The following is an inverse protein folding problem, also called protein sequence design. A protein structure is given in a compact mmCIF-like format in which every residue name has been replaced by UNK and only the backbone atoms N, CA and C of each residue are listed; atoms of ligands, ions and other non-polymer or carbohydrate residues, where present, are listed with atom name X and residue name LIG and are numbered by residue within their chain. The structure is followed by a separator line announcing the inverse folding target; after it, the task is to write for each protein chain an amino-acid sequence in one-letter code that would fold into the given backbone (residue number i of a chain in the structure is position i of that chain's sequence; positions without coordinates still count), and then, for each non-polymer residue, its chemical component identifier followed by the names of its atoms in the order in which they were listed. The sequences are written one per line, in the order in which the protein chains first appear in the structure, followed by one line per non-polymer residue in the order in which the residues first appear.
data_IF_704917076207
#
_entry.id   IF_704917076207
#
_cell.length_a   1.000
_cell.length_b   1.000
_cell.length_c   1.000
_cell.angle_alpha   90.00
_cell.angle_beta   90.00
_cell.angle_gamma   90.00
#
_symmetry.space_group_name_H-M   'P 1'
#
loop_
_entity.id
_entity.type
_entity.pdbx_description
1 polymer ?
#
# COMPACT_ATOMS: atom_id res chain seq x y z
N UNK A 1 19.16 4.09 -52.10
CA UNK A 1 19.12 2.93 -50.48
C UNK A 1 20.18 4.49 -50.15
N UNK A 2 20.19 4.69 -48.94
CA UNK A 2 20.78 5.78 -48.21
C UNK A 2 21.52 5.07 -47.23
N UNK A 3 22.62 5.79 -46.90
CA UNK A 3 23.66 5.52 -46.33
C UNK A 3 23.33 5.59 -44.81
N UNK A 4 23.71 4.65 -43.75
CA UNK A 4 23.38 4.86 -42.53
C UNK A 4 23.59 6.27 -41.55
N UNK A 5 24.48 7.05 -41.95
CA UNK A 5 24.41 8.13 -41.56
C UNK A 5 23.57 8.97 -41.58
N UNK A 6 22.83 8.98 -43.55
CA UNK A 6 21.96 9.69 -44.24
C UNK A 6 20.52 9.64 -43.59
N UNK A 7 20.18 8.05 -43.18
CA UNK A 7 19.31 7.66 -42.92
C UNK A 7 18.90 7.63 -41.26
N UNK A 8 20.01 7.72 -40.54
CA UNK A 8 20.05 8.27 -39.59
C UNK A 8 19.76 9.66 -38.84
N UNK A 9 20.39 10.78 -40.22
CA UNK A 9 20.31 11.88 -40.26
C UNK A 9 18.53 12.51 -40.37
N UNK A 10 17.43 11.63 -41.17
CA UNK A 10 16.44 11.70 -41.71
C UNK A 10 15.31 10.91 -40.68
N UNK A 11 16.09 10.09 -40.24
CA UNK A 11 14.74 9.72 -39.26
C UNK A 11 14.82 9.74 -37.86
N UNK A 12 15.86 10.58 -37.51
CA UNK A 12 16.18 11.24 -36.07
C UNK A 12 16.69 10.56 -35.22
N UNK A 13 17.14 9.09 -35.79
CA UNK A 13 17.98 7.83 -34.80
C UNK A 13 19.36 8.10 -34.90
N UNK A 14 20.00 7.62 -33.59
CA UNK A 14 21.69 7.63 -33.72
C UNK A 14 22.03 6.47 -34.27
N UNK A 15 22.92 6.20 -35.42
CA UNK A 15 23.70 5.36 -35.85
C UNK A 15 24.32 4.63 -35.06
N UNK A 16 24.27 4.85 -33.31
CA UNK A 16 24.86 3.91 -32.50
C UNK A 16 23.45 2.76 -32.64
N UNK A 17 22.00 3.34 -32.23
CA UNK A 17 20.81 2.74 -32.25
C UNK A 17 20.40 1.71 -33.55
N UNK A 18 20.82 2.48 -35.09
CA UNK A 18 20.50 1.55 -35.48
C UNK A 18 21.63 0.45 -35.89
N UNK A 19 22.75 0.61 -35.44
CA UNK A 19 23.96 -0.70 -35.24
C UNK A 19 23.28 -1.93 -34.50
N UNK A 20 23.04 -1.23 -33.28
CA UNK A 20 22.05 -2.01 -32.42
C UNK A 20 20.97 -2.75 -32.75
N UNK A 21 20.27 -2.31 -33.25
CA UNK A 21 18.83 -2.89 -34.41
C UNK A 21 19.31 -3.79 -35.30
N UNK A 22 20.20 -3.38 -35.87
CA UNK A 22 20.73 -4.58 -37.00
C UNK A 22 21.32 -6.02 -36.39
N UNK A 23 22.39 -5.77 -35.39
CA UNK A 23 23.29 -6.46 -34.23
C UNK A 23 21.64 -7.23 -33.49
N UNK A 24 20.96 -7.00 -32.97
CA UNK A 24 19.72 -7.35 -32.62
C UNK A 24 18.56 -8.04 -33.54
N UNK A 25 18.97 -7.57 -35.13
CA UNK A 25 17.91 -8.43 -35.68
C UNK A 25 16.35 -7.48 -36.22
N UNK A 26 16.32 -6.86 -35.49
CA UNK A 26 15.44 -5.80 -35.20
C UNK A 26 14.89 -5.11 -36.24
N UNK A 27 16.15 -4.32 -37.53
CA UNK A 27 16.18 -3.76 -38.43
C UNK A 27 17.14 -3.64 -39.08
N UNK A 28 17.46 -5.07 -39.88
CA UNK A 28 18.66 -4.93 -40.98
C UNK A 28 18.80 -4.12 -41.83
N UNK A 29 20.26 -3.75 -41.82
CA UNK A 29 20.27 -2.79 -43.23
C UNK A 29 20.07 -3.28 -44.67
N UNK A 30 18.98 -2.72 -45.37
CA UNK A 30 18.40 -3.26 -46.62
C UNK A 30 20.09 -3.68 -47.58
N UNK A 31 20.72 -3.42 -47.66
CA UNK A 31 22.02 -4.43 -47.99
C UNK A 31 23.10 -3.60 -47.80
N UNK A 32 24.49 -4.16 -47.58
CA UNK A 32 25.70 -3.48 -47.29
C UNK A 32 26.29 -3.45 -48.33
N UNK A 33 27.10 -2.68 -48.83
CA UNK A 33 28.42 -2.15 -50.03
C UNK A 33 29.28 -3.05 -49.95
N UNK A 34 29.37 -3.81 -50.96
CA UNK A 34 30.29 -5.03 -51.05
C UNK A 34 31.85 -4.23 -50.96
N UNK A 35 31.96 -3.02 -51.85
CA UNK A 35 33.15 -2.46 -52.12
C UNK A 35 33.27 -1.55 -50.44
N UNK A 36 32.65 -1.05 -49.74
CA UNK A 36 33.13 -0.16 -48.92
C UNK A 36 32.58 -0.36 -47.32
N UNK A 37 31.64 -2.01 -47.31
CA UNK A 37 31.45 -2.41 -45.96
C UNK A 37 30.20 -1.50 -45.27
N UNK A 38 29.68 0.14 -45.83
CA UNK A 38 28.67 0.78 -45.59
C UNK A 38 27.44 -0.06 -45.75
N UNK A 39 26.22 0.00 -44.52
CA UNK A 39 24.90 -0.25 -44.49
C UNK A 39 24.24 0.76 -45.21
N UNK A 40 23.26 0.35 -45.99
CA UNK A 40 22.35 0.82 -46.57
C UNK A 40 20.98 0.93 -46.60
N UNK A 41 20.32 1.67 -46.49
CA UNK A 41 18.85 1.48 -45.89
C UNK A 41 17.44 2.22 -46.71
N UNK A 42 16.67 1.59 -47.08
CA UNK A 42 15.56 1.94 -47.90
C UNK A 42 14.30 2.56 -47.36
N UNK A 43 13.89 3.33 -48.58
CA UNK A 43 12.52 3.92 -47.83
C UNK A 43 11.31 2.89 -47.18
N UNK A 44 11.66 1.60 -47.56
CA UNK A 44 10.21 0.42 -47.11
C UNK A 44 10.61 0.14 -45.52
N UNK A 45 11.98 0.43 -45.45
CA UNK A 45 11.79 -0.02 -43.93
C UNK A 45 11.53 1.15 -42.92
N UNK A 46 11.05 2.38 -43.07
CA UNK A 46 10.69 3.05 -42.43
C UNK A 46 8.99 2.90 -42.21
N UNK A 47 8.54 1.96 -41.97
CA UNK A 47 7.18 1.32 -42.16
C UNK A 47 7.68 1.02 -40.24
N UNK A 48 8.69 -0.29 -40.54
CA UNK A 48 8.98 -0.92 -39.70
C UNK A 48 9.54 -0.12 -38.88
N UNK A 49 10.36 0.64 -39.03
CA UNK A 49 11.39 1.61 -37.78
C UNK A 49 10.22 2.28 -37.02
N UNK A 50 9.08 3.07 -38.04
CA UNK A 50 8.14 3.69 -36.90
C UNK A 50 7.42 2.60 -36.04
N UNK A 51 7.60 1.34 -36.46
CA UNK A 51 6.42 0.58 -35.62
C UNK A 51 7.42 0.04 -34.29
N UNK A 52 8.85 0.30 -34.61
CA UNK A 52 9.60 -0.24 -33.51
C UNK A 52 9.70 1.14 -32.57
N UNK A 53 9.81 2.30 -32.89
CA UNK A 53 9.80 3.59 -32.15
C UNK A 53 8.33 3.42 -31.69
N UNK A 54 6.97 3.09 -32.04
CA UNK A 54 6.25 3.47 -31.47
C UNK A 54 5.88 2.39 -29.90
N UNK A 55 6.74 1.09 -30.10
CA UNK A 55 6.18 0.41 -29.28
C UNK A 55 7.64 0.74 -28.36
N UNK A 56 8.60 1.06 -28.23
CA UNK A 56 9.40 1.55 -27.87
C UNK A 56 9.35 2.44 -26.99
N UNK A 57 8.69 3.75 -27.52
CA UNK A 57 7.81 5.08 -26.64
C UNK A 57 6.90 4.24 -25.59
N UNK A 58 6.08 3.49 -26.25
CA UNK A 58 5.36 2.88 -25.03
C UNK A 58 6.09 1.53 -23.82
N UNK A 59 7.07 2.06 -23.87
CA UNK A 59 8.28 1.07 -22.71
C UNK A 59 7.91 -0.59 -22.80
N UNK A 60 7.95 -0.83 -24.44
CA UNK A 60 8.50 -2.37 -24.46
C UNK A 60 9.88 -2.29 -24.52
N UNK A 61 10.44 -3.63 -24.11
CA UNK A 61 12.43 -4.00 -24.23
C UNK A 61 12.02 -4.30 -25.65
N UNK A 62 13.32 -4.35 -26.32
CA UNK A 62 13.88 -4.37 -27.85
C UNK A 62 13.64 -5.81 -27.23
N UNK A 63 13.43 -6.88 -26.78
CA UNK A 63 13.25 -8.09 -26.44
C UNK A 63 11.82 -8.47 -26.78
N UNK A 64 11.18 -7.79 -25.86
CA UNK A 64 9.38 -7.85 -26.05
C UNK A 64 9.16 -7.63 -27.40
N UNK A 65 9.52 -6.49 -28.50
CA UNK A 65 9.81 -5.46 -29.77
C UNK A 65 10.25 -6.58 -30.74
N UNK A 66 10.72 -7.41 -30.51
CA UNK A 66 11.47 -8.91 -31.26
C UNK A 66 10.63 -9.52 -31.45
N UNK A 67 9.82 -10.52 -30.27
CA UNK A 67 8.90 -11.04 -29.65
C UNK A 67 7.33 -10.62 -30.73
N UNK A 68 7.22 -9.40 -30.57
CA UNK A 68 6.05 -8.87 -31.24
C UNK A 68 6.46 -9.13 -32.63
N UNK A 69 7.54 -8.18 -33.13
CA UNK A 69 7.50 -7.97 -34.55
C UNK A 69 7.88 -9.58 -35.47
N UNK A 70 8.07 -10.58 -34.96
CA UNK A 70 8.83 -12.03 -35.49
C UNK A 70 7.31 -12.38 -35.91
N UNK A 71 6.21 -12.28 -34.77
CA UNK A 71 4.83 -12.44 -34.88
C UNK A 71 3.75 -11.76 -35.70
N UNK A 72 3.14 -12.62 -36.88
CA UNK A 72 2.49 -11.33 -37.84
C UNK A 72 1.34 -10.70 -37.47
N UNK A 73 1.10 -10.26 -36.19
CA UNK A 73 -0.18 -9.64 -35.18
C UNK A 73 0.94 -9.24 -34.11
N UNK A 74 0.62 -8.06 -33.68
CA UNK A 74 1.01 -7.67 -32.09
C UNK A 74 -0.21 -8.72 -31.27
N UNK A 75 0.37 -8.77 -30.24
CA UNK A 75 0.01 -9.73 -29.45
C UNK A 75 -1.01 -9.14 -28.22
N UNK A 76 -2.22 -8.85 -28.79
CA UNK A 76 -3.11 -7.95 -27.70
C UNK A 76 -3.13 -8.26 -26.16
N UNK A 77 -2.47 -9.70 -25.75
CA UNK A 77 -2.07 -9.90 -24.29
C UNK A 77 -0.90 -9.32 -23.64
N UNK A 78 -0.18 -9.09 -24.63
CA UNK A 78 0.97 -7.94 -24.30
C UNK A 78 1.02 -6.69 -24.29
N UNK A 79 0.49 -5.84 -24.97
CA UNK A 79 -0.46 -4.58 -24.37
C UNK A 79 -1.17 -4.25 -24.06
N UNK A 80 -2.07 -5.42 -23.45
CA UNK A 80 -3.57 -5.16 -22.63
C UNK A 80 -2.55 -4.86 -21.18
N UNK A 81 -0.78 -5.96 -21.06
CA UNK A 81 -0.35 -6.08 -19.78
C UNK A 81 0.48 -5.02 -19.53
N UNK A 82 1.24 -4.53 -20.89
CA UNK A 82 1.38 -3.28 -20.48
C UNK A 82 0.94 -2.21 -20.50
N UNK A 83 -0.61 -2.22 -20.51
CA UNK A 83 -1.20 -0.43 -20.52
C UNK A 83 -1.71 -1.31 -18.75
N UNK A 84 -2.26 -2.32 -18.24
CA UNK A 84 -1.99 -2.75 -16.60
C UNK A 84 -1.52 -1.97 -15.93
N UNK A 85 0.33 -2.50 -16.66
CA UNK A 85 1.08 -1.84 -15.78
C UNK A 85 1.90 -0.48 -15.69
N UNK A 86 1.28 0.28 -16.99
CA UNK A 86 1.37 1.82 -16.78
C UNK A 86 -0.01 2.62 -16.38
N UNK A 87 -0.86 1.82 -15.72
CA UNK A 87 -2.30 2.45 -15.06
C UNK A 87 -1.85 2.14 -13.49
N UNK A 88 -1.38 1.07 -13.36
CA UNK A 88 -0.77 0.74 -11.68
C UNK A 88 0.66 1.88 -11.44
N UNK A 89 1.22 1.77 -12.87
CA UNK A 89 2.51 3.39 -12.18
C UNK A 89 1.35 4.68 -12.18
N UNK A 90 0.56 4.73 -13.02
CA UNK A 90 -0.06 6.20 -13.12
C UNK A 90 -0.84 6.35 -11.35
N UNK A 91 -1.31 5.04 -11.17
CA UNK A 91 -2.21 5.33 -9.97
C UNK A 91 -1.57 5.47 -8.73
N UNK A 92 -0.30 4.87 -8.66
CA UNK A 92 0.76 5.06 -7.52
C UNK A 92 1.32 6.53 -7.42
N UNK A 93 1.86 7.34 -8.85
CA UNK A 93 2.12 8.43 -8.31
C UNK A 93 0.97 9.30 -8.32
N UNK A 94 -0.60 8.89 -8.28
CA UNK A 94 -1.51 10.32 -8.10
C UNK A 94 -1.65 10.22 -6.43
N UNK A 95 -1.17 8.89 -6.22
CA UNK A 95 -1.34 8.76 -4.55
C UNK A 95 -0.43 9.82 -4.17
N UNK A 96 1.16 9.46 -4.85
CA UNK A 96 1.95 10.35 -4.14
C UNK A 96 1.97 11.99 -4.45
N UNK A 97 1.50 12.55 -5.37
CA UNK A 97 0.74 14.05 -5.72
C UNK A 97 -0.38 13.98 -4.93
N UNK A 98 -1.30 13.53 -4.33
CA UNK A 98 -2.16 13.69 -3.26
C UNK A 98 -1.93 13.96 -1.89
N UNK A 99 -0.47 13.28 -1.32
CA UNK A 99 0.23 13.52 -0.25
C UNK A 99 0.85 14.84 -0.16
N UNK A 100 1.58 14.96 -1.77
CA UNK A 100 1.83 16.80 -1.64
C UNK A 100 1.23 17.75 -1.89
N UNK A 101 -0.16 17.82 -1.95
CA UNK A 101 -1.17 18.54 -1.83
C UNK A 101 -1.40 18.58 -0.45
N UNK A 102 -1.68 17.60 0.35
CA UNK A 102 -2.23 17.40 1.84
C UNK A 102 -1.09 18.29 2.23
N UNK A 103 0.50 17.88 1.97
CA UNK A 103 1.48 18.58 2.57
C UNK A 103 1.35 19.89 2.36
N UNK A 104 1.11 20.73 1.22
CA UNK A 104 1.00 22.01 1.01
C UNK A 104 0.20 22.63 1.72
N UNK A 105 -0.96 22.12 1.94
CA UNK A 105 -2.13 22.59 2.38
C UNK A 105 -2.58 22.44 3.66
N UNK A 106 -1.07 21.80 4.61
CA UNK A 106 -0.85 21.92 5.73
C UNK A 106 0.18 22.97 6.50
N UNK A 107 1.18 22.89 5.60
CA UNK A 107 2.07 24.08 5.74
C UNK A 107 1.47 25.92 5.53
N UNK A 108 0.00 26.20 4.39
CA UNK A 108 -0.18 26.74 4.24
C UNK A 108 -1.05 27.38 4.99
N UNK A 109 -1.20 26.24 6.27
CA UNK A 109 -2.58 26.74 7.30
C UNK A 109 -1.60 27.17 8.67
N UNK A 110 -0.16 26.96 8.60
CA UNK A 110 0.64 26.93 9.68
C UNK A 110 0.86 25.97 10.61
N UNK A 111 0.28 25.21 10.53
CA UNK A 111 -0.57 23.61 11.28
C UNK A 111 0.58 22.17 11.10
N UNK A 112 1.92 22.47 11.37
CA UNK A 112 2.74 21.62 11.18
C UNK A 112 2.48 20.84 12.52
N UNK A 113 1.42 20.91 13.68
CA UNK A 113 0.72 20.01 14.24
C UNK A 113 -0.22 20.53 14.94
N UNK A 114 -1.60 19.92 14.46
CA UNK A 114 -2.66 20.05 15.39
C UNK A 114 -2.23 19.40 16.65
N UNK A 115 -2.27 19.72 17.84
CA UNK A 115 -1.76 18.87 18.64
C UNK A 115 -2.66 18.20 19.06
N UNK A 116 -2.28 16.51 18.94
CA UNK A 116 -2.66 15.63 18.60
C UNK A 116 -3.52 15.17 20.24
N UNK A 117 -4.88 15.53 20.67
CA UNK A 117 -4.73 15.79 21.99
C UNK A 117 -4.50 14.41 22.85
N UNK A 118 -4.39 13.87 23.00
CA UNK A 118 -3.94 12.74 23.76
C UNK A 118 -4.46 12.52 25.45
N UNK A 119 -5.73 12.30 25.74
CA UNK A 119 -6.53 11.95 27.01
C UNK A 119 -6.09 10.48 27.83
N UNK A 120 -5.44 10.66 28.97
CA UNK A 120 -5.68 9.27 29.91
C UNK A 120 -7.28 8.86 30.30
N UNK A 121 -7.65 7.92 29.87
CA UNK A 121 -8.69 7.18 30.24
C UNK A 121 -8.54 6.12 31.14
N UNK A 122 -10.18 5.33 32.15
CA UNK A 122 -9.72 4.28 32.31
C UNK A 122 -10.99 3.34 31.42
N UNK A 123 -10.45 2.20 31.07
CA UNK A 123 -11.22 1.44 30.40
C UNK A 123 -11.30 0.03 31.07
N UNK A 124 -12.52 -0.48 31.30
CA UNK A 124 -13.13 -1.14 31.84
C UNK A 124 -12.85 -2.83 31.37
N UNK A 125 -13.17 -4.11 31.69
CA UNK A 125 -12.50 -5.52 31.29
C UNK A 125 -14.32 -5.40 30.58
N UNK A 126 -14.17 -6.47 29.70
CA UNK A 126 -14.76 -6.76 28.67
C UNK A 126 -15.27 -7.79 28.54
N UNK A 127 -15.71 -8.81 28.36
CA UNK A 127 -15.96 -10.11 27.69
C UNK A 127 -16.34 -10.24 26.41
N UNK A 128 -15.43 -11.29 25.67
CA UNK A 128 -15.16 -10.92 23.96
C UNK A 128 -15.45 -12.49 23.32
N UNK A 129 -16.15 -11.73 22.35
CA UNK A 129 -15.65 -13.29 21.18
C UNK A 129 -14.13 -12.46 20.45
N UNK A 130 -13.19 -13.28 20.44
CA UNK A 130 -12.00 -12.79 19.61
C UNK A 130 -11.17 -13.95 18.58
N UNK A 131 -10.93 -13.48 17.81
CA UNK A 131 -10.23 -14.05 16.62
C UNK A 131 -8.75 -13.35 16.24
N UNK A 132 -7.50 -14.61 16.70
CA UNK A 132 -6.18 -13.85 16.50
C UNK A 132 -5.59 -14.22 15.60
N UNK A 133 -4.53 -13.61 14.48
CA UNK A 133 -4.17 -14.02 13.64
C UNK A 133 -3.20 -13.56 13.30
N UNK A 134 -1.86 -14.08 12.37
CA UNK A 134 -0.84 -13.69 12.08
C UNK A 134 -1.22 -13.01 10.63
N UNK A 135 -1.36 -11.75 10.14
CA UNK A 135 -1.58 -11.50 8.74
C UNK A 135 -0.58 -11.06 7.68
N UNK A 136 -1.00 -10.85 6.67
CA UNK A 136 0.36 -10.55 5.74
C UNK A 136 0.75 -8.98 6.38
N UNK A 137 -0.22 -8.09 5.91
CA UNK A 137 -0.24 -7.06 6.29
C UNK A 137 -1.47 -6.28 7.07
N UNK A 138 -1.29 -5.12 7.35
CA UNK A 138 -2.51 -4.01 8.24
C UNK A 138 -3.97 -4.13 7.31
N UNK A 139 -3.95 -4.13 5.86
CA UNK A 139 -4.54 -4.00 5.01
C UNK A 139 -5.37 -5.66 4.76
N UNK A 140 -5.21 -6.58 4.85
CA UNK A 140 -5.34 -7.69 5.46
C UNK A 140 -6.47 -8.21 6.57
N UNK A 141 -6.70 -7.40 7.19
CA UNK A 141 -7.23 -7.25 8.58
C UNK A 141 -8.99 -7.50 8.15
N UNK A 142 -9.02 -6.74 7.22
CA UNK A 142 -10.61 -6.81 6.18
C UNK A 142 -11.06 -8.53 6.31
N UNK A 143 -10.19 -9.41 5.85
CA UNK A 143 -11.07 -10.47 5.73
C UNK A 143 -10.74 -11.40 6.92
N UNK A 144 -10.40 -11.04 8.26
CA UNK A 144 -10.53 -11.32 9.93
C UNK A 144 -11.83 -10.73 10.15
N UNK A 145 -12.37 -9.52 9.88
CA UNK A 145 -13.77 -8.77 10.00
C UNK A 145 -14.68 -9.53 9.64
N UNK A 146 -14.50 -10.07 8.32
CA UNK A 146 -15.73 -10.80 7.66
C UNK A 146 -15.76 -12.14 7.94
N UNK A 147 -14.33 -12.92 8.61
CA UNK A 147 -14.96 -14.14 9.19
C UNK A 147 -15.57 -14.10 10.81
N UNK A 148 -14.93 -12.79 11.71
CA UNK A 148 -16.00 -12.27 12.30
C UNK A 148 -17.69 -12.01 12.14
N UNK A 149 -17.96 -11.07 11.29
CA UNK A 149 -19.48 -11.09 10.93
C UNK A 149 -20.23 -12.79 10.80
N UNK A 150 -19.53 -13.44 9.70
CA UNK A 150 -20.06 -14.74 9.11
C UNK A 150 -20.35 -15.35 10.96
N UNK A 151 -19.61 -15.51 11.81
CA UNK A 151 -19.57 -16.41 12.71
C UNK A 151 -20.54 -15.89 13.54
N UNK A 152 -20.38 -14.51 14.26
CA UNK A 152 -21.68 -13.96 14.49
C UNK A 152 -22.63 -13.93 13.90
N UNK A 153 -22.78 -13.67 13.46
CA UNK A 153 -24.35 -13.95 12.27
C UNK A 153 -24.35 -15.84 12.36
N UNK A 154 -23.62 -16.22 12.29
CA UNK A 154 -24.04 -18.43 12.74
C UNK A 154 -24.31 -18.83 13.58
N UNK A 155 -23.99 -18.16 14.30
CA UNK A 155 -23.97 -18.14 16.49
C UNK A 155 -24.82 -17.32 17.10
N UNK A 156 -25.46 -16.39 16.37
CA UNK A 156 -26.68 -15.28 16.48
C UNK A 156 -26.02 -14.90 17.72
N UNK A 157 -25.02 -13.91 17.84
CA UNK A 157 -24.48 -13.46 18.94
C UNK A 157 -24.72 -12.32 18.77
N UNK A 158 -24.65 -11.14 19.89
CA UNK A 158 -25.50 -10.59 20.16
C UNK A 158 -24.02 -9.04 20.78
N UNK A 159 -23.50 -8.39 19.67
CA UNK A 159 -22.27 -7.26 20.24
C UNK A 159 -23.37 -6.47 21.37
N UNK A 160 -22.32 -6.01 22.04
CA UNK A 160 -22.38 -4.99 23.38
C UNK A 160 -21.83 -3.82 23.23
N UNK A 161 -20.79 -3.80 22.78
CA UNK A 161 -20.14 -2.48 23.02
C UNK A 161 -19.32 -2.60 21.26
N UNK A 162 -18.32 -1.39 21.24
CA UNK A 162 -17.58 -1.52 19.66
C UNK A 162 -16.90 -2.25 19.92
N UNK A 163 -16.00 -2.94 18.50
CA UNK A 163 -14.86 -4.18 18.15
C UNK A 163 -13.78 -2.78 17.99
N UNK A 164 -12.84 -4.00 18.64
CA UNK A 164 -11.72 -3.48 18.37
C UNK A 164 -10.56 -3.96 17.79
N UNK A 165 -9.30 -3.95 17.71
CA UNK A 165 -7.94 -5.19 17.34
C UNK A 165 -7.07 -4.64 18.32
N UNK A 166 -6.07 -5.81 18.37
CA UNK A 166 -5.33 -5.63 19.45
C UNK A 166 -4.26 -6.16 18.83
N UNK A 167 -3.03 -5.39 18.20
CA UNK A 167 -1.78 -5.20 17.79
C UNK A 167 -0.74 -5.79 19.13
N UNK A 168 -0.06 -7.35 19.01
CA UNK A 168 1.07 -7.53 19.56
C UNK A 168 2.26 -7.22 19.24
N UNK A 169 2.79 -6.94 18.20
CA UNK A 169 4.25 -7.10 17.89
C UNK A 169 4.42 -6.10 18.85
N UNK A 170 5.57 -6.53 19.55
CA UNK A 170 6.80 -5.45 19.99
C UNK A 170 7.10 -4.50 19.51
N UNK A 171 7.55 -4.66 18.13
CA UNK A 171 7.65 -3.81 17.71
C UNK A 171 7.19 -3.71 15.37
N UNK A 172 7.39 -2.64 15.42
CA UNK A 172 6.57 -2.20 14.07
C UNK A 172 7.10 -3.59 12.67
N UNK A 173 5.87 -3.85 12.48
CA UNK A 173 5.74 -5.13 11.67
C UNK A 173 5.50 -4.63 9.63
N UNK A 174 6.16 -4.68 9.05
CA UNK A 174 5.91 -4.43 7.54
C UNK A 174 5.09 -5.88 7.03
N UNK A 175 5.64 -6.93 7.42
CA UNK A 175 4.63 -8.03 7.19
C UNK A 175 4.52 -9.12 8.55
N UNK A 176 3.81 -9.97 8.22
CA UNK A 176 3.28 -11.13 9.35
C UNK A 176 3.13 -10.13 10.75
N UNK A 177 2.13 -9.31 10.43
CA UNK A 177 1.42 -8.26 11.26
C UNK A 177 0.19 -9.42 12.54
N UNK A 178 0.83 -9.50 13.76
CA UNK A 178 0.09 -10.52 15.03
C UNK A 178 -1.19 -9.95 15.67
N UNK A 179 -2.22 -10.11 15.31
CA UNK A 179 -3.43 -9.10 15.26
C UNK A 179 -4.78 -10.10 15.83
N UNK A 180 -5.23 -9.29 16.65
CA UNK A 180 -6.60 -10.24 17.73
C UNK A 180 -7.58 -9.07 17.77
N UNK A 181 -8.93 -9.51 16.80
CA UNK A 181 -10.08 -8.61 16.33
C UNK A 181 -10.50 -8.63 17.96
N UNK A 182 -11.61 -8.26 18.46
CA UNK A 182 -12.19 -8.57 19.69
C UNK A 182 -13.46 -8.08 19.41
N UNK A 183 -15.01 -8.67 19.29
CA UNK A 183 -16.03 -8.20 19.44
C UNK A 183 -16.03 -7.88 20.60
N UNK A 184 -17.16 -7.47 21.65
CA UNK A 184 -17.47 -7.53 22.81
C UNK A 184 -18.81 -8.17 22.75
N UNK A 185 -19.55 -9.34 23.55
CA UNK A 185 -20.62 -9.87 23.43
C UNK A 185 -21.22 -10.27 24.56
N UNK A 186 -22.44 -10.44 24.96
CA UNK A 186 -22.88 -10.44 26.00
C UNK A 186 -23.12 -11.86 26.63
N UNK A 187 -22.87 -12.89 25.80
CA UNK A 187 -23.22 -13.92 26.24
C UNK A 187 -21.72 -15.10 25.64
N UNK A 188 -21.20 -15.86 26.48
CA UNK A 188 -19.94 -16.86 26.25
C UNK A 188 -20.42 -18.08 25.69
N UNK A 189 -20.08 -18.38 24.05
CA UNK A 189 -20.45 -19.55 23.19
C UNK A 189 -18.86 -20.52 23.94
N UNK A 190 -18.63 -21.39 22.97
CA UNK A 190 -18.13 -22.53 22.71
C UNK A 190 -16.91 -22.16 21.82
N UNK A 191 -15.38 -22.48 21.95
CA UNK A 191 -14.52 -21.73 21.23
C UNK A 191 -14.55 -22.87 19.63
N UNK A 192 -14.11 -22.30 19.36
CA UNK A 192 -14.35 -22.88 17.89
C UNK A 192 -13.24 -22.44 16.58
N UNK A 193 -12.74 -23.32 15.94
CA UNK A 193 -11.58 -23.05 15.18
C UNK A 193 -10.69 -22.18 16.37
N UNK A 194 -10.09 -20.40 15.58
CA UNK A 194 -9.78 -19.95 15.71
C UNK A 194 -10.10 -18.72 17.00
N UNK A 195 -11.69 -18.98 17.10
CA UNK A 195 -12.57 -18.62 17.71
C UNK A 195 -12.96 -18.53 19.31
N UNK A 196 -12.30 -17.36 19.89
CA UNK A 196 -12.46 -17.25 21.38
C UNK A 196 -13.13 -17.09 22.10
N UNK A 197 -13.97 -17.27 23.42
CA UNK A 197 -14.35 -16.69 24.16
C UNK A 197 -13.70 -16.06 25.51
N UNK A 198 -13.47 -15.12 25.88
CA UNK A 198 -12.45 -14.33 26.59
C UNK A 198 -12.52 -13.21 26.94
N UNK A 199 -11.90 -12.65 28.50
CA UNK A 199 -11.92 -11.50 29.22
C UNK A 199 -10.96 -10.79 29.09
N UNK A 200 -11.13 -9.90 28.33
CA UNK A 200 -10.19 -9.14 28.05
C UNK A 200 -10.22 -7.73 29.19
N UNK A 201 -8.69 -8.17 29.88
CA UNK A 201 -8.30 -6.90 31.07
C UNK A 201 -8.90 -5.79 30.99
N UNK A 202 -9.40 -5.20 32.12
CA UNK A 202 -9.45 -3.47 31.76
C UNK A 202 -8.33 -3.07 32.30
N UNK A 203 -8.17 -1.33 31.96
CA UNK A 203 -7.22 -0.93 32.05
C UNK A 203 -6.81 0.47 33.07
N UNK A 204 -6.77 0.94 34.09
CA UNK A 204 -6.83 1.82 34.54
C UNK A 204 -6.41 3.32 34.05
N UNK A 205 -5.11 3.04 33.35
CA UNK A 205 -4.39 3.93 32.73
C UNK A 205 -4.44 3.74 30.94
N UNK A 206 -5.49 4.19 29.79
CA UNK A 206 -5.19 4.03 28.25
C UNK A 206 -4.67 5.63 27.82
N UNK A 207 -4.12 5.60 27.45
CA UNK A 207 -3.43 6.96 26.30
C UNK A 207 -4.17 7.08 25.25
N UNK A 208 -5.26 7.79 25.02
CA UNK A 208 -6.47 7.65 24.26
C UNK A 208 -6.19 8.92 23.21
N UNK A 209 -6.37 8.75 22.03
CA UNK A 209 -6.16 10.27 20.97
C UNK A 209 -7.42 9.28 19.86
N UNK A 210 -7.93 10.59 18.87
CA UNK A 210 -9.03 10.13 17.45
C UNK A 210 -7.84 10.48 16.71
N UNK A 211 -8.52 9.65 15.54
CA UNK A 211 -7.83 10.21 13.89
C UNK A 211 -8.63 10.23 12.86
N UNK A 212 -8.94 11.19 12.71
CA UNK A 212 -10.04 11.75 11.39
C UNK A 212 -9.15 11.63 9.99
N UNK A 213 -9.48 11.01 9.07
CA UNK A 213 -9.01 10.98 7.89
C UNK A 213 -8.81 9.13 7.77
N UNK A 214 -8.02 9.03 6.49
CA UNK A 214 -7.63 7.63 6.40
C UNK A 214 -6.96 7.26 7.09
N UNK A 215 -6.94 5.77 7.02
CA UNK A 215 -5.93 4.77 8.20
C UNK A 215 -4.51 5.04 7.55
N UNK A 216 -4.28 5.63 6.52
CA UNK A 216 -2.33 6.61 6.12
C UNK A 216 -2.29 7.22 7.37
N UNK A 217 -3.27 8.21 7.84
CA UNK A 217 -2.89 9.21 8.99
C UNK A 217 -2.34 8.43 10.58
N UNK A 218 -2.69 7.23 10.37
CA UNK A 218 -3.10 6.70 12.24
C UNK A 218 -1.30 6.71 12.52
N UNK A 219 -0.48 6.62 11.51
CA UNK A 219 0.89 6.99 11.83
C UNK A 219 1.17 8.51 12.32
N UNK A 220 0.94 9.20 11.79
CA UNK A 220 0.77 10.37 12.40
C UNK A 220 0.55 10.75 14.02
N UNK A 221 -0.09 9.84 14.54
CA UNK A 221 -1.40 9.86 15.70
C UNK A 221 0.22 9.11 16.85
N UNK A 222 0.77 7.67 16.36
CA UNK A 222 1.92 7.37 17.04
C UNK A 222 3.15 8.08 17.40
N UNK A 223 3.70 8.81 16.36
CA UNK A 223 4.32 9.81 16.56
C UNK A 223 4.17 11.19 17.87
N UNK A 224 2.50 11.26 17.25
CA UNK A 224 2.56 12.17 18.73
C UNK A 224 2.24 11.32 20.08
N UNK A 225 2.26 10.25 19.77
CA UNK A 225 1.85 9.50 21.56
C UNK A 225 3.70 9.63 21.88
N UNK A 226 5.02 9.11 21.34
CA UNK A 226 6.02 9.15 21.37
C UNK A 226 6.69 10.79 22.32
N UNK A 227 6.05 11.73 21.80
CA UNK A 227 6.46 13.38 22.51
C UNK A 227 5.42 13.02 23.78
N UNK A 228 4.46 12.68 23.83
CA UNK A 228 3.42 13.00 24.50
C UNK A 228 3.75 11.68 25.84
N UNK A 229 4.57 10.84 25.91
CA UNK A 229 4.93 9.56 26.49
C UNK A 229 6.41 10.48 27.56
N UNK A 230 7.01 11.03 26.46
CA UNK A 230 8.40 11.54 27.10
C UNK A 230 7.65 12.77 27.85
N UNK A 231 7.15 13.97 27.45
CA UNK A 231 6.52 15.04 28.18
C UNK A 231 6.40 14.76 29.16
N UNK A 232 5.36 13.31 29.63
CA UNK A 232 4.42 13.18 30.42
C UNK A 232 4.94 12.45 31.80
N UNK A 233 6.34 11.65 31.69
CA UNK A 233 7.05 10.39 32.23
C UNK A 233 6.66 9.17 32.27
N UNK A 234 5.90 9.00 31.15
CA UNK A 234 5.14 7.88 30.93
C UNK A 234 6.00 6.77 30.27
N UNK A 235 5.69 5.61 30.43
CA UNK A 235 5.97 4.36 29.80
C UNK A 235 4.93 3.37 29.22
N UNK A 236 4.98 2.50 27.74
CA UNK A 236 4.51 1.93 27.62
C UNK A 236 3.76 0.42 28.48
N UNK A 237 2.55 0.00 28.62
CA UNK A 237 2.50 -1.03 30.07
C UNK A 237 1.57 -2.29 28.87
N UNK A 238 1.72 -2.58 27.71
CA UNK A 238 1.27 -3.26 26.93
C UNK A 238 0.75 -3.00 25.58
N UNK A 239 0.59 -3.85 24.96
CA UNK A 239 -0.27 -3.97 23.16
C UNK A 239 -1.08 -2.95 23.55
N UNK A 240 -1.04 -2.09 21.98
CA UNK A 240 -2.07 -0.97 21.62
C UNK A 240 -3.35 -1.92 21.17
N UNK A 241 -4.65 -0.96 20.85
CA UNK A 241 -6.10 -1.18 20.28
C UNK A 241 -6.03 -0.38 19.80
N UNK A 242 -6.89 -0.65 18.57
CA UNK A 242 -7.82 0.44 17.86
C UNK A 242 -8.89 -0.08 17.54
N UNK A 243 -10.17 0.93 17.52
CA UNK A 243 -11.31 1.15 17.61
C UNK A 243 -11.57 1.62 16.59
N UNK A 244 -12.07 1.39 15.10
CA UNK A 244 -12.77 1.71 14.50
C UNK A 244 -14.02 2.18 14.08
N UNK A 245 -14.26 3.68 14.68
CA UNK A 245 -16.18 4.17 14.97
C UNK A 245 -16.42 4.12 13.54
N UNK A 246 -16.06 5.20 12.18
CA UNK A 246 -16.35 4.97 11.33
C UNK A 246 -15.28 4.44 10.13
N UNK A 247 -15.33 3.89 9.19
CA UNK A 247 -14.53 3.04 8.36
C UNK A 247 -15.39 2.33 7.28
N UNK A 248 -14.83 1.86 6.34
CA UNK A 248 -15.22 1.36 5.12
C UNK A 248 -16.79 0.64 4.78
N UNK A 249 -16.91 0.54 6.27
CA UNK A 249 -18.24 -0.64 6.04
C UNK A 249 -19.57 0.77 6.84
N UNK A 250 -19.05 1.47 7.31
CA UNK A 250 -20.56 2.72 7.52
C UNK A 250 -20.19 4.41 6.71
N UNK A 251 -19.22 4.15 6.53
CA UNK A 251 -18.74 5.93 5.59
C UNK A 251 -18.14 5.59 4.12
N UNK A 252 -18.42 6.12 3.67
CA UNK A 252 -18.22 6.01 2.00
C UNK A 252 -16.91 6.94 1.87
N UNK A 253 -16.74 8.09 2.76
CA UNK A 253 -15.41 8.94 2.30
C UNK A 253 -13.94 8.80 3.45
N UNK A 254 -13.23 8.02 2.71
CA UNK A 254 -11.73 7.84 3.70
C UNK A 254 -11.50 9.49 4.61
N UNK A 255 -11.93 10.77 3.85
CA UNK A 255 -11.57 11.48 4.64
C UNK A 255 -12.58 11.93 5.92
N UNK A 256 -13.34 10.97 6.49
CA UNK A 256 -14.43 11.00 7.27
C UNK A 256 -14.16 9.94 8.38
N UNK A 257 -13.50 8.69 8.40
CA UNK A 257 -13.03 7.38 9.03
C UNK A 257 -12.55 8.55 10.11
N UNK A 258 -12.91 8.00 11.29
CA UNK A 258 -12.60 8.13 12.66
C UNK A 258 -11.97 6.89 13.18
N UNK A 259 -10.96 7.27 13.89
CA UNK A 259 -10.57 5.70 14.17
C UNK A 259 -9.56 6.16 16.04
N UNK A 260 -9.87 5.46 16.84
CA UNK A 260 -9.78 5.89 18.29
C UNK A 260 -8.45 5.18 18.29
N UNK A 261 -7.29 5.53 18.53
CA UNK A 261 -5.91 4.82 19.01
C UNK A 261 -6.10 4.67 20.64
N UNK A 262 -5.53 3.55 21.23
CA UNK A 262 -5.50 3.27 22.55
C UNK A 262 -4.54 2.60 23.02
N UNK A 263 -3.65 3.51 23.91
CA UNK A 263 -2.00 2.81 24.50
C UNK A 263 -2.21 2.45 25.83
N UNK A 264 -2.32 1.15 26.47
CA UNK A 264 -1.70 1.10 27.76
C UNK A 264 -0.60 2.00 28.49
N UNK A 265 -0.61 2.43 29.27
CA UNK A 265 0.18 3.44 29.99
C UNK A 265 0.39 3.00 31.38
N UNK A 266 1.92 3.29 31.84
CA UNK A 266 2.16 3.49 33.49
C UNK A 266 2.98 5.07 33.73
N UNK A 267 3.14 5.30 35.10
CA UNK A 267 3.80 6.14 35.43
C UNK A 267 5.38 5.30 35.78
N UNK A 268 6.40 6.23 34.74
CA UNK A 268 7.79 5.38 35.16
C UNK A 268 8.21 5.18 36.66
N UNK A 269 7.42 5.94 37.50
CA UNK A 269 7.72 5.96 38.77
C UNK A 269 7.06 4.43 39.24
N UNK A 270 6.23 3.37 38.67
CA UNK A 270 5.70 2.76 39.13
C UNK A 270 6.14 1.37 38.66
N UNK A 271 7.33 1.23 38.60
CA UNK A 271 8.00 -0.12 38.24
C UNK A 271 7.78 -0.88 39.54
N UNK A 272 7.26 -2.36 39.02
CA UNK A 272 6.77 -3.43 40.08
C UNK A 272 8.21 -3.54 40.60
N UNK A 273 8.32 -3.63 41.92
CA UNK A 273 9.32 -4.50 42.39
C UNK A 273 8.97 -5.47 41.95
N UNK A 274 9.91 -6.39 41.55
CA UNK A 274 9.61 -7.79 41.07
C UNK A 274 10.17 -8.92 42.16
#
# INVERSE_FOLDING_TARGET
MLKIGEFSKLTQISIRMLRYYDETGLLKPAAIDPQTGYRLYSSDQLTRLNQILALRDCGFTISEISAMMGSQSLSPALIEAKQKEIQQIIAAEQIKLKRLESLKQRQSQGHFADPVQIVIKAVPACHVLSLRRVIPDYYAEGALWQAMAAFVQTERLTAVGQAFSIFYDEAYQEKNVDVELCLPVKQSGKNQGDFRFRDVEGRAAMASTFVCGPFSEIAGAYRAFVRWLEENGTLLDGPDRQIVHRGPWNETDPRQYLTEIQIPVRKETEVPLG
#
